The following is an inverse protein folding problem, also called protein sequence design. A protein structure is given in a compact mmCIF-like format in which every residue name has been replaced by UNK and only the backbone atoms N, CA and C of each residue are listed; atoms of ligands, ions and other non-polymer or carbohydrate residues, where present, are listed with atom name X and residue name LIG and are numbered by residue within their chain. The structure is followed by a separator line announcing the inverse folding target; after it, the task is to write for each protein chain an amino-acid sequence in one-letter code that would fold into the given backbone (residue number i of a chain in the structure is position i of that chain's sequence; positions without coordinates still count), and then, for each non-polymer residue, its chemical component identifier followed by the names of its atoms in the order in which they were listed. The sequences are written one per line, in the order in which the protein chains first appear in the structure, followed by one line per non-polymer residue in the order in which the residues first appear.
data_IF_989265733677
#
_entry.id   IF_989265733677
#
_cell.length_a   1.000
_cell.length_b   1.000
_cell.length_c   1.000
_cell.angle_alpha   90.00
_cell.angle_beta   90.00
_cell.angle_gamma   90.00
#
_symmetry.space_group_name_H-M   'P 1'
#
loop_
_entity.id
_entity.type
_entity.pdbx_description
1 polymer ?
#
# COMPACT_ATOMS: atom_id res chain seq x y z
N UNK A 1 -10.96 7.26 11.45
CA UNK A 1 -11.03 8.18 9.84
C UNK A 1 -9.65 8.55 9.18
N UNK A 2 -8.97 8.15 8.03
CA UNK A 2 -7.78 8.92 7.34
C UNK A 2 -8.02 10.11 7.07
N UNK A 3 -9.67 10.70 6.49
CA UNK A 3 -9.43 11.85 6.50
C UNK A 3 -9.16 12.52 4.67
N UNK A 4 -9.23 11.18 4.07
CA UNK A 4 -8.65 11.46 2.14
C UNK A 4 -9.96 11.95 1.75
N UNK A 5 -9.87 12.75 0.41
CA UNK A 5 -10.80 12.93 -0.77
C UNK A 5 -11.43 11.84 -0.97
N UNK A 6 -12.66 11.82 -2.15
CA UNK A 6 -13.12 10.43 -2.57
C UNK A 6 -11.89 9.89 -3.57
N UNK A 7 -11.25 10.44 -3.91
CA UNK A 7 -10.23 10.16 -5.24
C UNK A 7 -9.59 10.74 -5.49
N UNK A 8 -8.20 10.50 -5.26
CA UNK A 8 -7.31 11.13 -4.75
C UNK A 8 -5.51 10.72 -5.50
N UNK A 9 -4.60 10.93 -6.39
CA UNK A 9 -3.61 10.31 -6.47
C UNK A 9 -2.55 10.74 -5.05
N UNK A 10 -1.71 9.94 -4.80
CA UNK A 10 -0.86 9.52 -3.94
C UNK A 10 0.74 8.83 -4.07
N UNK A 11 1.38 9.14 -3.77
CA UNK A 11 2.90 8.80 -3.27
C UNK A 11 2.90 7.95 -2.15
N UNK A 12 2.72 6.81 -2.36
CA UNK A 12 2.72 5.77 -1.04
C UNK A 12 3.97 5.49 -0.27
N UNK A 13 4.25 5.94 1.39
CA UNK A 13 5.83 6.12 1.59
C UNK A 13 5.78 5.68 2.89
N UNK A 14 6.70 4.87 2.92
CA UNK A 14 6.85 4.04 4.16
C UNK A 14 7.07 4.91 5.61
N UNK A 15 6.33 5.00 6.50
CA UNK A 15 6.59 6.06 7.55
C UNK A 15 7.55 5.37 8.88
N UNK A 16 8.24 3.95 8.26
CA UNK A 16 9.65 3.50 9.08
C UNK A 16 11.10 4.00 8.67
N UNK A 17 12.27 4.36 9.22
CA UNK A 17 13.34 4.73 8.56
C UNK A 17 13.86 3.48 8.68
N UNK A 18 14.69 3.55 7.22
CA UNK A 18 15.67 1.94 7.08
C UNK A 18 17.05 3.04 6.82
N UNK A 19 17.34 3.92 7.29
CA UNK A 19 19.05 4.27 7.12
C UNK A 19 18.68 4.78 6.10
N UNK A 20 17.81 5.59 5.06
CA UNK A 20 18.18 5.75 3.77
C UNK A 20 17.74 7.43 3.82
N UNK A 21 18.93 8.18 3.39
CA UNK A 21 18.72 10.13 3.19
C UNK A 21 17.09 10.12 2.41
N UNK A 22 16.76 9.33 1.49
CA UNK A 22 16.08 9.52 0.43
C UNK A 22 14.61 8.77 1.19
N UNK A 23 13.23 9.38 1.15
CA UNK A 23 11.77 8.39 1.35
C UNK A 23 11.82 6.84 0.34
N UNK A 24 11.34 5.49 0.80
CA UNK A 24 11.01 4.76 0.55
C UNK A 24 9.94 4.88 0.21
N UNK A 25 9.37 5.24 -1.31
CA UNK A 25 8.20 5.02 -1.93
C UNK A 25 7.82 3.90 -2.46
N UNK A 26 6.78 3.02 -2.20
CA UNK A 26 5.89 2.27 -2.86
C UNK A 26 6.35 2.45 -4.85
N UNK A 27 7.40 1.66 -5.50
CA UNK A 27 6.97 1.48 -7.13
C UNK A 27 6.69 -0.09 -7.68
N UNK A 28 6.00 0.26 -8.80
CA UNK A 28 6.08 -0.82 -9.54
C UNK A 28 7.55 -1.25 -10.64
N UNK A 29 8.00 -2.75 -10.32
CA UNK A 29 9.07 -3.51 -10.83
C UNK A 29 8.54 -3.80 -12.21
N UNK A 30 8.83 -3.18 -13.20
CA UNK A 30 8.36 -3.98 -14.64
C UNK A 30 9.31 -5.39 -15.12
N UNK A 31 10.25 -5.25 -14.30
CA UNK A 31 10.98 -6.66 -14.62
C UNK A 31 11.08 -7.99 -13.48
N UNK A 32 10.53 -7.67 -12.21
CA UNK A 32 10.31 -8.49 -11.55
C UNK A 32 8.60 -8.39 -11.41
N UNK A 33 7.77 -7.90 -12.30
CA UNK A 33 5.96 -7.51 -12.20
C UNK A 33 5.14 -7.46 -11.02
N UNK A 34 6.16 -6.84 -9.91
CA UNK A 34 5.62 -6.87 -9.06
C UNK A 34 5.60 -5.45 -8.19
N UNK A 35 5.26 -5.01 -6.79
CA UNK A 35 4.89 -4.04 -6.58
C UNK A 35 6.36 -3.99 -5.23
N UNK A 36 7.28 -3.42 -5.05
CA UNK A 36 8.34 -2.94 -3.87
C UNK A 36 8.74 -1.44 -3.45
N UNK A 37 9.57 -1.62 -2.46
CA UNK A 37 9.86 -0.38 -1.72
C UNK A 37 10.88 -0.21 -2.74
N UNK A 38 12.10 0.93 -2.99
CA UNK A 38 12.77 1.55 -3.86
C UNK A 38 13.15 2.95 -3.31
N UNK A 39 14.57 3.13 -2.41
CA UNK A 39 15.11 4.41 -2.25
C UNK A 39 14.55 5.34 -2.96
N UNK A 40 14.65 6.82 -3.16
CA UNK A 40 14.30 7.75 -4.02
C UNK A 40 13.45 7.58 -5.02
N UNK A 41 12.76 6.63 -5.36
CA UNK A 41 11.75 6.20 -6.85
C UNK A 41 10.16 6.21 -5.81
N UNK A 42 9.03 6.50 -6.53
CA UNK A 42 7.94 6.46 -6.20
C UNK A 42 6.78 6.39 -7.37
N UNK A 43 5.83 5.19 -7.36
CA UNK A 43 4.74 5.42 -8.21
C UNK A 43 3.60 6.02 -7.53
N UNK A 44 3.20 6.90 -8.71
CA UNK A 44 1.84 7.46 -8.32
C UNK A 44 0.73 6.24 -8.00
N UNK A 45 -0.57 6.65 -6.94
CA UNK A 45 -1.65 5.51 -6.94
C UNK A 45 -2.53 6.22 -6.65
N UNK A 46 -3.71 5.89 -7.21
CA UNK A 46 -4.90 6.73 -7.04
C UNK A 46 -5.83 5.90 -6.10
N UNK A 47 -6.10 6.28 -4.95
CA UNK A 47 -6.91 5.91 -3.96
C UNK A 47 -8.15 6.08 -4.16
N UNK A 48 -9.18 5.15 -4.30
CA UNK A 48 -10.42 5.66 -4.74
C UNK A 48 -11.77 5.22 -3.56
N UNK A 49 -12.53 5.18 -2.78
CA UNK A 49 -13.24 4.81 -1.65
C UNK A 49 -14.14 4.29 -2.22
N UNK A 50 -14.39 2.94 -1.91
CA UNK A 50 -15.34 2.10 -1.79
C UNK A 50 -16.61 1.96 -0.55
N UNK A 51 -16.24 2.52 0.27
CA UNK A 51 -16.78 1.99 1.65
C UNK A 51 -15.84 3.80 2.79
N UNK A 52 -16.53 5.13 2.03
CA UNK A 52 -15.56 6.21 3.29
C UNK A 52 -15.85 5.87 4.86
N UNK A 53 -17.17 5.30 4.88
CA UNK A 53 -17.46 5.36 6.47
C UNK A 53 -16.07 4.28 7.33
N UNK A 54 -16.31 3.52 6.80
CA UNK A 54 -15.07 1.74 6.86
C UNK A 54 -13.28 2.18 6.16
N UNK A 55 -13.68 2.85 6.02
CA UNK A 55 -12.35 3.37 5.08
C UNK A 55 -11.78 2.57 4.07
N UNK A 56 -12.72 2.05 3.56
CA UNK A 56 -11.98 0.92 2.71
C UNK A 56 -11.78 1.23 0.98
N UNK A 57 -10.91 1.41 0.67
CA UNK A 57 -10.07 1.80 -1.07
C UNK A 57 -10.23 1.16 -1.88
N UNK A 58 -10.02 0.90 -3.13
CA UNK A 58 -9.04 0.38 -4.12
C UNK A 58 -7.70 0.88 -4.61
N UNK A 59 -6.64 0.27 -4.26
CA UNK A 59 -5.49 1.15 -5.01
C UNK A 59 -5.40 0.78 -6.49
N UNK A 60 -5.37 2.19 -7.38
CA UNK A 60 -5.46 2.07 -9.10
C UNK A 60 -4.11 2.83 -9.22
N UNK A 61 -3.52 1.99 -10.03
CA UNK A 61 -2.32 2.65 -11.25
C UNK A 61 -2.89 3.56 -11.99
N UNK A 62 -2.10 4.75 -12.28
CA UNK A 62 -3.05 5.83 -13.08
C UNK A 62 -3.02 5.54 -14.46
N UNK A 63 -1.81 5.17 -14.57
CA UNK A 63 -1.04 4.76 -16.00
C UNK A 63 -1.88 3.67 -16.80
N UNK A 64 -1.48 2.54 -16.06
CA UNK A 64 -2.21 1.14 -16.66
C UNK A 64 -3.47 1.29 -16.12
N UNK A 65 -4.28 1.76 -15.52
CA UNK A 65 -5.65 1.51 -14.78
C UNK A 65 -5.93 -0.24 -14.07
N UNK A 66 -4.49 -0.75 -13.71
CA UNK A 66 -4.58 -1.62 -12.88
C UNK A 66 -4.90 -1.67 -11.70
N UNK A 67 -4.81 -2.30 -11.15
CA UNK A 67 -5.15 -2.68 -9.36
C UNK A 67 -4.01 -3.09 -8.48
N UNK A 68 -3.62 -2.57 -7.24
CA UNK A 68 -2.86 -2.61 -6.52
C UNK A 68 -3.23 -4.23 -5.81
N UNK A 69 -2.63 -5.61 -5.76
CA UNK A 69 -3.18 -6.63 -5.20
C UNK A 69 -2.57 -7.45 -4.23
N UNK A 70 -2.58 -8.18 -3.71
CA UNK A 70 -1.47 -9.56 -3.29
C UNK A 70 -2.36 -10.41 -3.09
N UNK A 71 -1.58 -11.05 -4.57
CA UNK A 71 -2.96 -12.15 -5.11
C UNK A 71 -2.24 -13.54 -4.12
N UNK A 72 -3.98 -14.86 -3.56
CA UNK A 72 -3.32 -15.22 -2.40
C UNK A 72 -2.77 -16.99 -3.06
N UNK A 73 -3.08 -16.97 -4.16
CA UNK A 73 -3.05 -18.05 -5.47
C UNK A 73 -1.18 -17.85 -5.93
N UNK A 74 -0.48 -16.95 -5.67
CA UNK A 74 0.66 -16.82 -5.73
C UNK A 74 1.49 -17.28 -4.93
N UNK A 75 2.64 -16.06 -4.80
CA UNK A 75 3.85 -16.12 -3.93
C UNK A 75 3.55 -14.78 -2.71
N UNK A 76 2.03 -14.43 -2.92
CA UNK A 76 1.91 -13.49 -1.47
C UNK A 76 2.43 -12.16 -1.78
N UNK A 77 3.02 -11.70 -3.03
CA UNK A 77 4.09 -10.29 -3.27
C UNK A 77 3.04 -9.39 -3.75
N UNK A 78 3.01 -8.13 -3.52
CA UNK A 78 1.88 -7.20 -4.24
C UNK A 78 2.45 -6.64 -5.79
N UNK A 79 0.86 -6.88 -6.69
CA UNK A 79 1.53 -6.86 -8.05
C UNK A 79 -0.16 -5.87 -8.98
N UNK A 80 0.66 -5.75 -10.11
CA UNK A 80 -0.67 -5.11 -10.70
C UNK A 80 -1.43 -6.15 -11.30
N UNK A 81 -3.14 -6.08 -11.11
CA UNK A 81 -3.80 -7.21 -11.55
C UNK A 81 -5.29 -6.38 -12.21
N UNK A 82 -5.78 -7.40 -13.05
CA UNK A 82 -7.17 -6.59 -13.51
C UNK A 82 -8.28 -6.82 -12.22
N UNK A 83 -8.43 -7.51 -11.44
CA UNK A 83 -9.67 -7.66 -10.73
C UNK A 83 -9.37 -6.33 -9.31
N UNK A 84 -9.89 -5.85 -8.62
CA UNK A 84 -9.82 -4.67 -8.01
C UNK A 84 -9.43 -5.65 -6.36
N UNK A 85 -8.54 -5.79 -5.84
CA UNK A 85 -8.77 -5.95 -4.21
C UNK A 85 -9.01 -4.76 -3.29
N UNK A 86 -9.75 -4.73 -2.42
CA UNK A 86 -10.26 -3.52 -1.39
C UNK A 86 -9.21 -3.84 -0.08
N UNK A 87 -8.75 -2.56 0.42
CA UNK A 87 -8.10 -2.37 1.47
C UNK A 87 -8.34 -1.64 2.71
N UNK A 88 -8.50 -1.55 3.66
CA UNK A 88 -9.10 -0.99 5.12
C UNK A 88 -7.53 -0.04 5.22
N UNK A 89 -8.04 1.26 5.10
CA UNK A 89 -7.04 2.77 5.68
C UNK A 89 -7.24 2.77 7.31
N UNK A 90 -6.53 2.27 8.31
CA UNK A 90 -6.80 3.00 9.64
C UNK A 90 -5.63 4.21 9.95
N UNK A 91 -6.32 5.10 10.55
CA UNK A 91 -5.43 6.28 11.04
C UNK A 91 -4.07 5.54 11.94
N UNK A 92 -2.69 5.89 12.21
CA UNK A 92 -2.03 5.43 13.32
C UNK A 92 -1.41 6.99 13.83
N UNK A 93 -0.60 7.27 14.19
CA UNK A 93 0.08 8.50 14.93
C UNK A 93 1.29 8.93 13.94
N UNK A 94 1.69 8.08 12.87
CA UNK A 94 2.53 8.09 12.04
C UNK A 94 1.74 8.25 10.68
N UNK A 95 0.65 7.98 10.14
CA UNK A 95 0.34 8.01 9.15
C UNK A 95 -1.04 6.87 8.78
N UNK A 96 -1.37 6.47 8.35
CA UNK A 96 -2.05 4.94 7.94
C UNK A 96 -1.50 3.87 7.71
N UNK A 97 -2.03 2.49 8.49
CA UNK A 97 -1.83 1.03 8.41
C UNK A 97 -2.85 0.95 7.39
N UNK A 98 -2.44 0.15 6.74
CA UNK A 98 -3.01 -0.62 5.15
C UNK A 98 -3.46 -2.24 5.27
N UNK A 99 -4.70 -2.48 5.55
CA UNK A 99 -5.14 -4.05 5.97
C UNK A 99 -5.77 -4.27 4.94
N UNK A 100 -6.43 -6.05 5.10
CA UNK A 100 -7.23 -6.82 4.46
C UNK A 100 -7.49 -7.79 5.35
N UNK A 101 -9.16 -8.42 5.18
CA UNK A 101 -9.45 -9.48 5.88
C UNK A 101 -9.08 -10.58 4.97
N UNK A 102 -8.42 -11.64 5.21
CA UNK A 102 -8.61 -12.77 4.37
C UNK A 102 -9.02 -13.73 5.43
N UNK A 103 -10.07 -14.92 4.84
CA UNK A 103 -10.63 -16.16 5.07
C UNK A 103 -10.60 -16.01 7.21
N UNK A 104 -11.21 -14.68 7.63
CA UNK A 104 -11.33 -14.14 9.08
C UNK A 104 -9.94 -13.83 9.74
N UNK A 105 -8.55 -13.59 9.21
CA UNK A 105 -7.76 -13.06 9.80
C UNK A 105 -7.30 -11.79 9.00
N UNK A 106 -7.01 -10.90 9.69
CA UNK A 106 -6.99 -9.62 9.56
C UNK A 106 -4.91 -9.32 8.96
N UNK A 107 -4.64 -9.64 7.60
CA UNK A 107 -3.47 -9.23 7.26
C UNK A 107 -2.88 -7.76 6.86
N UNK A 108 -1.74 -7.14 7.18
CA UNK A 108 -1.14 -6.17 7.35
C UNK A 108 0.02 -5.65 6.13
N UNK A 109 -0.16 -5.07 4.98
CA UNK A 109 0.94 -4.43 4.11
C UNK A 109 1.92 -4.46 4.59
N UNK A 110 3.24 -4.85 4.78
CA UNK A 110 4.26 -4.56 4.93
C UNK A 110 5.45 -4.98 3.70
N UNK A 111 6.78 -4.38 4.42
CA UNK A 111 7.98 -4.47 3.52
C UNK A 111 8.48 -5.46 4.14
N UNK A 112 8.81 -6.90 2.98
CA UNK A 112 9.81 -7.82 3.67
C UNK A 112 11.23 -7.37 3.71
N UNK A 113 12.18 -8.43 4.16
CA UNK A 113 13.58 -7.80 4.26
C UNK A 113 14.10 -7.97 2.79
N UNK A 114 13.39 -8.34 1.55
CA UNK A 114 14.27 -7.96 0.47
C UNK A 114 13.59 -6.80 -0.16
N UNK A 115 12.60 -6.05 0.15
CA UNK A 115 12.13 -5.03 0.02
C UNK A 115 10.91 -4.93 -0.49
N UNK A 116 10.44 -5.93 -0.51
CA UNK A 116 9.08 -6.28 -1.60
C UNK A 116 8.03 -5.95 -0.56
N UNK A 117 6.92 -5.50 -1.33
CA UNK A 117 5.64 -5.24 -0.64
C UNK A 117 4.54 -6.66 -0.39
N UNK A 118 4.35 -7.35 0.89
CA UNK A 118 3.79 -8.43 1.07
C UNK A 118 3.20 -8.02 2.20
N UNK A 119 1.84 -8.99 2.46
CA UNK A 119 1.23 -8.54 3.62
C UNK A 119 0.98 -9.96 5.21
N UNK A 120 1.21 -9.99 6.13
CA UNK A 120 1.22 -10.72 6.83
C UNK A 120 0.04 -10.41 8.21
N UNK A 121 -0.39 -11.62 9.10
CA UNK A 121 -0.90 -11.43 10.13
C UNK A 121 0.02 -10.52 11.14
N UNK A 122 -0.81 -9.94 12.76
CA UNK A 122 0.19 -9.11 13.52
C UNK A 122 0.90 -9.98 13.98
N UNK A 123 0.40 -11.18 14.11
CA UNK A 123 1.02 -12.14 15.49
C UNK A 123 2.74 -12.34 14.36
N UNK A 124 2.68 -12.17 12.92
CA UNK A 124 4.34 -12.55 12.59
C UNK A 124 5.10 -11.25 12.30
N UNK A 125 4.38 -9.95 12.38
CA UNK A 125 4.98 -8.62 12.12
C UNK A 125 5.62 -8.46 14.04
N UNK A 126 6.45 -6.84 14.24
CA UNK A 126 6.96 -6.64 14.91
C UNK A 126 6.39 -5.96 15.69
N UNK A 127 5.51 -4.92 14.56
CA UNK A 127 4.91 -3.76 14.81
C UNK A 127 3.95 -3.63 13.52
N UNK A 128 2.65 -2.69 13.33
CA UNK A 128 1.73 -2.72 12.55
C UNK A 128 2.51 -1.67 11.79
N UNK A 129 2.82 -2.11 10.53
CA UNK A 129 3.58 -1.08 9.77
C UNK A 129 2.93 0.43 9.38
N UNK A 130 3.32 1.41 9.14
CA UNK A 130 3.10 3.12 8.53
C UNK A 130 3.39 3.20 7.40
N UNK A 131 2.18 3.89 7.16
CA UNK A 131 2.38 4.09 5.34
C UNK A 131 1.80 5.85 5.47
N UNK A 132 2.91 6.30 5.30
CA UNK A 132 2.35 7.96 4.39
C UNK A 132 1.76 8.30 3.35
N UNK A 133 0.63 8.41 3.06
CA UNK A 133 0.10 9.39 1.95
C UNK A 133 0.53 10.21 1.72
N UNK A 134 1.76 10.83 0.59
CA UNK A 134 1.91 12.24 -0.15
C UNK A 134 0.84 12.16 -1.34
N UNK A 135 0.19 13.17 -1.34
CA UNK A 135 -0.71 13.70 -2.43
C UNK A 135 0.06 14.13 -3.78
N UNK A 136 0.32 13.35 -4.55
CA UNK A 136 1.21 14.30 -5.60
C UNK A 136 1.04 15.08 -6.22
N UNK A 137 -0.19 16.11 -5.88
CA UNK A 137 -0.52 17.55 -6.59
C UNK A 137 -1.01 18.43 -5.53
N UNK A 138 -0.21 18.33 -4.06
CA UNK A 138 -0.70 18.90 -3.03
C UNK A 138 0.18 20.33 -3.17
N UNK A 139 -0.96 21.33 -3.66
CA UNK A 139 -1.12 23.15 -3.51
C UNK A 139 -1.01 23.61 -2.55
#
# INVERSE_FOLDING_TARGET
MAGLPDEQDYYVITGESYGTKQPIGIAFDEGEGIIRTTPGKKTAWTLEYIDKKKGIVKGIHPESGLHAAIPEDLDGLARHVVEPQHWALQKTDGGVSVSRVVNGEELFVHVDNEGRVTASPQSKLKEIPSWVLQPVNAV
#
